data_IF_420409769301
#
_entry.id   IF_420409769301
#
_cell.length_a   1.000
_cell.length_b   1.000
_cell.length_c   1.000
_cell.angle_alpha   90.00
_cell.angle_beta   90.00
_cell.angle_gamma   90.00
#
_symmetry.space_group_name_H-M   'P 1'
#
loop_
_entity.id
_entity.type
_entity.pdbx_description
1 polymer ?
#
# COMPACT_ATOMS: atom_id res chain seq x y z
N UNK A 1 13.48 -11.09 2.73
CA UNK A 1 12.12 -11.14 1.62
C UNK A 1 12.53 -11.77 0.60
N UNK A 2 11.51 -12.44 0.05
CA UNK A 2 11.64 -13.80 -1.20
C UNK A 2 10.34 -13.07 -2.29
N UNK A 3 10.51 -13.97 -3.70
CA UNK A 3 9.88 -14.09 -4.51
C UNK A 3 8.07 -14.14 -3.50
N UNK A 4 8.02 -15.02 -3.01
CA UNK A 4 6.48 -15.47 -2.43
C UNK A 4 6.21 -14.79 -1.74
N UNK A 5 7.05 -13.73 -0.73
CA UNK A 5 6.74 -12.81 -0.03
C UNK A 5 6.24 -11.93 -0.79
N UNK A 6 6.22 -11.42 -1.92
CA UNK A 6 6.49 -9.82 -3.05
C UNK A 6 4.98 -10.83 -3.31
N UNK A 7 4.89 -12.33 -3.93
CA UNK A 7 3.62 -12.33 -4.43
C UNK A 7 2.04 -12.32 -3.71
N UNK A 8 2.64 -12.84 -2.61
CA UNK A 8 1.60 -12.75 -1.80
C UNK A 8 0.74 -11.33 -1.53
N UNK A 9 1.89 -10.25 -1.36
CA UNK A 9 1.93 -9.01 -1.00
C UNK A 9 1.18 -8.25 -2.04
N UNK A 10 1.06 -8.29 -3.68
CA UNK A 10 0.68 -8.24 -4.68
C UNK A 10 -0.89 -8.21 -4.64
N UNK A 11 -0.71 -9.91 -4.02
CA UNK A 11 -2.28 -10.36 -4.30
C UNK A 11 -2.67 -10.01 -3.48
N UNK A 12 -2.28 -9.41 -2.34
CA UNK A 12 -3.70 -9.09 -1.54
C UNK A 12 -3.43 -7.41 -1.38
N UNK A 13 -2.89 -7.03 -2.15
CA UNK A 13 -2.91 -5.68 -3.01
C UNK A 13 -4.31 -5.29 -3.66
N UNK A 14 -4.26 -6.79 -4.61
CA UNK A 14 -4.94 -6.41 -5.70
C UNK A 14 -6.57 -7.09 -4.97
N UNK A 15 -5.97 -7.89 -4.21
CA UNK A 15 -7.84 -8.58 -3.61
C UNK A 15 -8.23 -7.41 -2.91
N UNK A 16 -7.32 -6.09 -1.84
CA UNK A 16 -7.67 -5.27 -1.17
C UNK A 16 -9.02 -4.68 -2.23
N UNK A 17 -8.04 -4.17 -2.71
CA UNK A 17 -8.23 -2.85 -3.67
C UNK A 17 -9.90 -3.51 -4.43
N UNK A 18 -10.09 -4.54 -4.85
CA UNK A 18 -11.15 -5.10 -5.37
C UNK A 18 -12.86 -5.07 -4.54
N UNK A 19 -12.00 -5.37 -3.24
CA UNK A 19 -13.14 -4.99 -2.09
C UNK A 19 -13.94 -3.45 -2.39
N UNK A 20 -13.29 -2.67 -2.93
CA UNK A 20 -13.55 -1.17 -2.68
C UNK A 20 -14.57 -0.91 -4.11
N UNK A 21 -14.80 -2.18 -4.90
CA UNK A 21 -14.93 -1.66 -6.50
C UNK A 21 -16.54 -1.36 -6.20
N UNK A 22 -17.20 -0.21 -6.84
CA UNK A 22 -18.77 0.34 -7.11
C UNK A 22 -19.20 -0.12 -8.52
N UNK A 23 -20.86 -0.01 -8.68
CA UNK A 23 -21.51 0.59 -9.84
C UNK A 23 -21.85 1.51 -9.51
N UNK A 24 -21.33 2.79 -8.82
CA UNK A 24 -21.15 3.98 -8.52
C UNK A 24 -20.24 4.49 -9.16
N UNK A 25 -20.34 5.28 -10.49
CA UNK A 25 -19.54 5.89 -11.55
C UNK A 25 -18.17 6.67 -10.69
N UNK A 26 -18.76 7.67 -9.71
CA UNK A 26 -17.56 8.59 -8.85
C UNK A 26 -16.79 7.68 -8.07
N UNK A 27 -17.09 6.98 -7.43
CA UNK A 27 -16.69 5.82 -6.25
C UNK A 27 -15.93 5.09 -6.97
N UNK A 28 -16.28 4.32 -7.94
CA UNK A 28 -15.38 3.76 -9.08
C UNK A 28 -14.22 4.07 -9.39
N UNK A 29 -14.35 5.53 -9.56
CA UNK A 29 -13.53 6.55 -10.18
C UNK A 29 -12.50 6.70 -8.83
N UNK A 30 -12.82 6.75 -7.99
CA UNK A 30 -11.94 7.35 -6.72
C UNK A 30 -11.38 6.32 -6.14
N UNK A 31 -11.75 4.67 -5.94
CA UNK A 31 -11.10 3.70 -6.09
C UNK A 31 -10.44 3.30 -7.16
N UNK A 32 -10.52 3.67 -8.33
CA UNK A 32 -9.53 3.40 -9.90
C UNK A 32 -8.35 4.37 -9.43
N UNK A 33 -8.51 5.40 -9.46
CA UNK A 33 -7.34 6.91 -9.36
C UNK A 33 -6.78 6.12 -8.26
N UNK A 34 -6.67 5.86 -6.79
CA UNK A 34 -6.33 5.53 -6.27
C UNK A 34 -5.49 4.15 -6.18
N UNK A 35 -5.49 3.32 -6.62
CA UNK A 35 -4.87 1.90 -7.42
C UNK A 35 -4.38 2.13 -8.65
N UNK A 36 -4.21 3.33 -9.41
CA UNK A 36 -3.33 3.74 -10.54
C UNK A 36 -2.26 4.59 -9.90
N UNK A 37 -2.98 5.34 -8.98
CA UNK A 37 -1.78 6.10 -8.42
C UNK A 37 -0.89 5.26 -7.40
N UNK A 38 -1.17 4.04 -7.11
CA UNK A 38 -0.22 3.03 -6.16
C UNK A 38 0.54 2.58 -7.48
N UNK A 39 -0.18 2.17 -8.58
CA UNK A 39 0.88 1.23 -9.33
C UNK A 39 2.19 2.27 -9.66
N UNK A 40 1.84 3.82 -10.12
CA UNK A 40 2.73 4.61 -10.67
C UNK A 40 3.70 4.81 -9.51
N UNK A 41 3.82 4.65 -8.15
CA UNK A 41 4.44 4.93 -6.95
C UNK A 41 5.45 3.71 -7.24
N UNK A 42 4.66 2.21 -7.20
CA UNK A 42 5.91 0.88 -7.68
C UNK A 42 6.89 1.42 -8.54
N UNK A 43 6.22 1.34 -9.71
CA UNK A 43 6.90 1.61 -11.40
C UNK A 43 7.94 2.95 -10.76
N UNK A 44 7.67 3.75 -9.81
CA UNK A 44 8.96 4.83 -9.76
C UNK A 44 9.82 4.36 -8.63
N UNK A 45 9.45 3.81 -7.82
CA UNK A 45 10.13 3.95 -6.59
C UNK A 45 11.22 2.74 -6.70
N UNK A 46 11.02 1.47 -7.63
CA UNK A 46 11.79 0.63 -8.24
C UNK A 46 12.67 0.99 -9.54
N UNK A 47 12.32 2.34 -10.35
CA UNK A 47 13.40 2.54 -10.95
C UNK A 47 14.28 3.36 -10.07
N UNK A 48 13.79 4.01 -8.93
CA UNK A 48 14.94 5.08 -8.53
C UNK A 48 15.61 3.92 -7.37
N UNK A 49 14.96 3.06 -7.08
CA UNK A 49 15.83 2.20 -6.23
C UNK A 49 17.00 1.18 -6.91
N UNK A 50 16.61 1.25 -8.03
CA UNK A 50 17.47 0.04 -9.34
C UNK A 50 19.04 1.42 -9.36
N UNK A 51 18.20 2.44 -9.86
CA UNK A 51 18.90 3.71 -9.90
C UNK A 51 20.12 4.19 -8.78
N UNK A 52 20.01 3.67 -7.46
CA UNK A 52 20.47 3.64 -6.42
C UNK A 52 21.62 2.31 -6.06
N UNK A 53 21.51 1.28 -6.91
CA UNK A 53 22.33 0.36 -7.06
C UNK A 53 22.16 -0.85 -5.59
N UNK A 54 20.09 -0.66 -5.06
CA UNK A 54 19.54 -1.69 -4.38
C UNK A 54 19.52 -2.76 -5.24
N UNK A 55 20.34 -3.96 -4.20
CA UNK A 55 20.32 -5.49 -4.59
C UNK A 55 18.26 -5.89 -4.97
N UNK A 56 18.13 -6.81 -5.11
CA UNK A 56 17.14 -7.21 -5.16
C UNK A 56 16.18 -7.50 -4.16
N UNK A 57 16.61 -7.70 -3.01
CA UNK A 57 15.84 -7.74 -1.69
C UNK A 57 15.33 -6.47 -1.13
N UNK A 58 16.13 -5.47 -1.59
CA UNK A 58 15.70 -3.83 -1.53
C UNK A 58 14.91 -3.51 -2.61
N UNK A 59 15.10 -4.09 -3.86
CA UNK A 59 13.78 -3.34 -4.59
C UNK A 59 12.42 -4.04 -4.41
N UNK A 60 12.71 -5.66 -3.46
CA UNK A 60 11.27 -5.62 -3.08
C UNK A 60 10.88 -5.12 -1.83
N UNK A 61 11.65 -4.62 -1.16
CA UNK A 61 11.28 -3.71 -0.04
C UNK A 61 10.83 -2.82 -0.03
N UNK A 62 11.15 -2.13 -1.26
CA UNK A 62 10.84 -0.30 -1.98
C UNK A 62 9.63 -0.95 -2.13
N UNK A 63 9.41 -1.74 -3.44
CA UNK A 63 7.80 -1.96 -3.26
C UNK A 63 6.78 -2.09 -2.88
N UNK A 64 6.96 -2.94 -1.70
CA UNK A 64 6.07 -3.39 -0.41
C UNK A 64 5.78 -2.30 -0.03
N UNK A 65 6.46 -1.10 0.40
CA UNK A 65 6.67 -0.43 1.07
C UNK A 65 5.17 0.85 0.07
N UNK A 66 5.79 0.70 -1.25
CA UNK A 66 4.81 1.71 -2.51
C UNK A 66 3.49 1.32 -2.71
N UNK A 67 3.41 -0.24 -2.49
CA UNK A 67 1.81 -0.85 -2.69
C UNK A 67 1.50 -0.56 -1.37
N UNK A 68 2.17 -0.87 0.12
CA UNK A 68 1.28 -0.41 1.31
C UNK A 68 1.30 0.97 2.17
N UNK A 69 1.70 1.91 0.95
CA UNK A 69 1.31 3.32 1.65
C UNK A 69 0.03 3.86 2.01
N UNK A 70 -0.64 3.98 0.39
CA UNK A 70 -1.97 4.59 1.23
C UNK A 70 -2.86 3.41 0.89
N UNK A 71 -2.43 2.32 1.53
CA UNK A 71 -3.51 1.64 1.86
C UNK A 71 -4.85 1.97 2.76
N UNK A 72 -4.83 3.05 3.49
CA UNK A 72 -5.62 3.79 4.40
C UNK A 72 -6.72 4.50 3.78
N UNK A 73 -6.13 4.76 2.34
CA UNK A 73 -6.95 5.73 1.52
C UNK A 73 -8.38 5.06 0.87
N UNK A 74 -8.52 4.00 1.04
CA UNK A 74 -9.61 2.74 0.45
C UNK A 74 -10.66 3.21 1.80
N UNK A 75 -10.23 2.69 2.68
CA UNK A 75 -10.88 2.43 4.02
C UNK A 75 -11.73 4.33 4.17
N UNK A 76 -10.57 5.01 4.50
CA UNK A 76 -10.92 6.71 4.43
C UNK A 76 -12.40 6.82 3.65
N UNK A 77 -12.08 6.61 2.23
CA UNK A 77 -13.13 6.78 1.01
C UNK A 77 -14.44 5.94 1.65
N UNK A 78 -13.91 4.65 1.79
CA UNK A 78 -15.33 4.61 2.02
C UNK A 78 -16.29 4.53 3.14
N UNK A 79 -15.30 4.75 4.12
CA UNK A 79 -16.31 5.61 5.35
C UNK A 79 -16.50 7.01 5.64
N UNK A 80 -16.03 8.15 4.37
CA UNK A 80 -15.86 9.58 4.70
C UNK A 80 -16.06 10.44 3.29
N UNK A 81 -16.10 9.05 2.52
CA UNK A 81 -16.46 9.40 0.46
C UNK A 81 -15.59 10.75 0.41
N UNK A 82 -14.32 10.90 0.98
CA UNK A 82 -13.18 11.65 0.93
C UNK A 82 -12.02 11.72 1.25
N UNK A 83 -10.44 11.84 0.32
CA UNK A 83 -9.59 11.90 1.02
C UNK A 83 -9.00 12.54 2.08
N UNK A 84 -9.50 13.50 2.16
CA UNK A 84 -9.16 15.06 3.09
C UNK A 84 -9.48 14.48 4.51
N UNK A 85 -7.73 14.14 5.18
CA UNK A 85 -7.45 13.87 6.40
C UNK A 85 -7.84 14.97 7.41
N UNK A 86 -8.34 16.45 6.93
CA UNK A 86 -8.66 17.62 8.28
C UNK A 86 -10.01 16.95 8.05
N UNK A 87 -10.44 16.58 7.26
CA UNK A 87 -12.15 16.14 7.68
C UNK A 87 -12.78 15.39 8.03
N UNK A 88 -11.53 13.96 8.05
CA UNK A 88 -12.11 12.78 7.93
C UNK A 88 -11.07 12.02 9.23
N UNK A 89 -10.31 10.98 8.39
CA UNK A 89 -8.88 10.72 9.37
C UNK A 89 -8.24 10.72 8.97
N UNK A 90 -6.70 10.16 9.88
CA UNK A 90 -5.71 10.29 9.21
C UNK A 90 -5.62 8.76 8.72
N UNK A 91 -4.61 8.86 7.01
CA UNK A 91 -4.96 7.56 6.24
C UNK A 91 -3.97 7.00 6.49
N UNK A 92 -2.37 7.32 7.28
CA UNK A 92 -0.85 6.63 7.41
C UNK A 92 -1.53 6.41 8.67
N UNK A 93 -2.03 6.53 9.64
CA UNK A 93 -2.76 6.23 10.93
C UNK A 93 -3.14 4.44 10.80
N UNK A 94 -4.15 5.53 9.79
CA UNK A 94 -5.39 3.80 9.17
C UNK A 94 -5.16 3.06 8.65
N UNK A 95 -4.13 3.49 7.85
CA UNK A 95 -3.17 2.71 6.76
C UNK A 95 -2.43 1.29 7.81
N UNK A 96 -1.89 2.08 8.78
CA UNK A 96 -0.74 1.00 9.53
C UNK A 96 -1.83 0.37 10.50
N UNK A 97 -3.02 0.79 10.91
CA UNK A 97 -3.83 -0.14 11.60
C UNK A 97 -4.03 -1.16 10.86
N UNK A 98 -4.74 -1.46 9.35
CA UNK A 98 -4.92 -2.04 8.48
C UNK A 98 -3.99 -3.30 8.38
N UNK A 99 -2.59 -2.80 8.19
CA UNK A 99 -1.82 -3.81 8.29
C UNK A 99 -1.17 -4.34 9.03
N UNK A 100 -1.30 -3.87 10.38
CA UNK A 100 -0.92 -4.69 12.23
C UNK A 100 -2.01 -5.16 11.82
N UNK A 101 -3.49 -5.25 11.68
CA UNK A 101 -4.43 -6.56 11.51
C UNK A 101 -4.32 -7.79 10.94
N UNK A 102 -3.78 -7.38 9.68
CA UNK A 102 -3.20 -8.75 9.10
C UNK A 102 -2.23 -9.44 9.11
N UNK A 103 -2.04 -10.96 8.86
CA UNK A 103 -1.06 -11.21 8.91
C UNK A 103 0.21 -11.30 7.67
N UNK A 104 0.03 -10.02 7.11
CA UNK A 104 0.33 -9.97 5.75
C UNK A 104 1.89 -9.90 5.58
N UNK A 105 2.73 -9.46 6.77
CA UNK A 105 4.11 -9.14 7.09
C UNK A 105 4.46 -10.28 7.93
N UNK A 106 4.15 -11.10 8.12
CA UNK A 106 4.25 -12.16 8.81
C UNK A 106 6.03 -12.87 9.04
N UNK A 107 6.36 -13.27 7.16
CA UNK A 107 6.98 -13.75 6.94
C UNK A 107 8.11 -12.71 7.10
N UNK A 108 8.38 -11.97 6.81
CA UNK A 108 9.19 -10.91 6.68
C UNK A 108 10.50 -11.24 8.14
N UNK A 109 11.56 -10.34 7.93
CA UNK A 109 12.32 -10.39 9.12
C UNK A 109 11.47 -9.21 10.09
N UNK A 110 12.20 -9.02 11.05
CA UNK A 110 11.72 -8.05 12.04
C UNK A 110 12.27 -6.28 11.31
N UNK A 111 13.27 -6.41 11.18
CA UNK A 111 13.84 -5.06 10.14
C UNK A 111 12.90 -4.74 9.37
N UNK A 112 12.52 -5.74 8.25
CA UNK A 112 11.68 -5.31 7.19
C UNK A 112 10.92 -4.99 7.72
N UNK A 113 10.05 -5.56 8.70
CA UNK A 113 8.50 -5.31 9.23
C UNK A 113 8.01 -3.89 9.84
N UNK A 114 9.71 -3.64 10.30
CA UNK A 114 9.44 -2.21 10.88
C UNK A 114 9.87 -0.85 9.84
N UNK A 115 10.47 -1.38 8.82
CA UNK A 115 10.80 -0.40 7.68
C UNK A 115 9.36 -0.06 7.16
N UNK A 116 8.91 -1.45 6.85
CA UNK A 116 7.56 -1.07 6.05
C UNK A 116 6.66 -0.72 6.91
N UNK A 117 6.14 -0.63 8.12
CA UNK A 117 5.64 0.42 8.97
C UNK A 117 5.40 1.34 9.41
N UNK A 118 6.71 1.87 9.61
CA UNK A 118 7.51 3.10 9.86
C UNK A 118 7.18 3.76 8.41
N UNK A 119 7.25 3.16 7.09
CA UNK A 119 7.09 3.98 5.91
C UNK A 119 5.78 4.16 5.60
N UNK A 120 4.55 3.64 6.28
CA UNK A 120 3.08 3.48 6.23
C UNK A 120 2.92 5.05 7.32
N UNK A 121 3.64 4.74 8.37
CA UNK A 121 2.72 6.03 9.64
C UNK A 121 3.07 6.73 9.39
N UNK A 122 4.01 7.75 8.32
CA UNK A 122 4.37 8.68 8.14
C UNK A 122 3.41 9.68 6.67
#
# INVERSE_FOLDING_TARGET
MDDGNMEKIRRWFSEYCQTFYSEDVEDQRAILLKEEHTHRVCANIIRVAAAQGLDREGLMLAETIALLHDVGRFEQYRQYRTFRDAISVNHAALGAEIIREIDLLADLSPRERDLVNDSVET
#
